data_IF_924177124127
#
_entry.id   IF_924177124127
#
_cell.length_a   1.000
_cell.length_b   1.000
_cell.length_c   1.000
_cell.angle_alpha   90.00
_cell.angle_beta   90.00
_cell.angle_gamma   90.00
#
_symmetry.space_group_name_H-M   'P 1'
#
loop_
_entity.id
_entity.type
_entity.pdbx_description
1 polymer ?
#
# COMPACT_ATOMS: atom_id res chain seq x y z
N UNK A 1 -9.14 21.91 24.31
CA UNK A 1 -9.83 22.25 22.63
C UNK A 1 -10.50 21.07 22.38
N UNK A 2 -11.84 21.40 21.98
CA UNK A 2 -12.76 20.26 21.53
C UNK A 2 -12.50 19.77 19.76
N UNK A 3 -12.26 18.76 19.81
CA UNK A 3 -12.09 17.48 18.58
C UNK A 3 -12.32 18.52 17.09
N UNK A 4 -13.85 19.01 17.45
CA UNK A 4 -14.59 19.79 16.36
C UNK A 4 -14.53 21.05 15.88
N UNK A 5 -13.52 21.59 16.67
CA UNK A 5 -12.76 23.20 16.75
C UNK A 5 -11.76 23.16 15.73
N UNK A 6 -11.22 21.64 15.30
CA UNK A 6 -10.01 21.62 14.58
C UNK A 6 -10.27 20.92 13.49
N UNK A 7 -10.04 22.36 12.39
CA UNK A 7 -9.92 21.81 10.34
C UNK A 7 -8.47 21.63 10.74
N UNK A 8 -7.75 20.32 10.31
CA UNK A 8 -6.70 20.03 9.67
C UNK A 8 -6.38 19.05 8.52
N UNK A 9 -5.78 19.65 7.47
CA UNK A 9 -5.67 19.58 6.36
C UNK A 9 -4.24 18.63 6.47
N UNK A 10 -3.88 18.41 7.12
CA UNK A 10 -2.58 17.61 7.22
C UNK A 10 -2.61 15.89 5.96
N UNK A 11 -1.95 16.28 5.36
CA UNK A 11 -1.89 15.07 3.91
C UNK A 11 -1.21 13.38 4.13
N UNK A 12 -1.01 13.71 5.61
CA UNK A 12 -0.20 12.28 5.75
C UNK A 12 0.37 12.57 7.21
N UNK A 13 0.35 12.04 8.42
CA UNK A 13 -0.89 11.33 8.98
C UNK A 13 -2.20 12.22 8.85
N UNK A 14 -3.28 11.30 8.07
CA UNK A 14 -4.24 12.11 8.04
C UNK A 14 -5.41 12.18 8.83
N UNK A 15 -6.65 12.73 8.90
CA UNK A 15 -7.52 12.59 9.62
C UNK A 15 -8.14 11.63 9.48
N UNK A 16 -8.58 11.24 10.41
CA UNK A 16 -9.52 9.74 10.84
C UNK A 16 -10.86 9.72 10.87
N UNK A 17 -11.83 9.12 10.41
CA UNK A 17 -13.49 9.35 10.76
C UNK A 17 -13.09 9.25 12.69
N UNK A 18 -14.54 9.80 12.95
CA UNK A 18 -14.50 10.11 14.39
C UNK A 18 -14.95 8.88 15.08
N UNK A 19 -16.11 7.60 14.55
CA UNK A 19 -16.42 6.26 14.84
C UNK A 19 -15.42 5.68 14.59
N UNK A 20 -14.41 5.15 13.71
CA UNK A 20 -12.99 4.91 13.98
C UNK A 20 -12.54 4.89 15.14
N UNK A 21 -11.77 6.13 15.65
CA UNK A 21 -11.34 6.29 16.78
C UNK A 21 -11.79 6.33 18.24
N UNK A 22 -13.79 6.82 18.19
CA UNK A 22 -14.32 6.61 19.32
C UNK A 22 -14.09 4.78 19.37
N UNK A 23 -14.69 4.03 18.28
CA UNK A 23 -14.21 2.64 18.39
C UNK A 23 -13.39 2.09 18.77
N UNK A 24 -12.14 2.24 18.65
CA UNK A 24 -11.03 2.16 18.66
C UNK A 24 -10.52 2.49 20.37
N UNK A 25 -11.55 4.09 21.33
CA UNK A 25 -11.08 3.90 22.50
C UNK A 25 -11.97 3.29 23.45
N UNK A 26 -13.32 2.93 22.72
CA UNK A 26 -14.07 2.42 24.09
C UNK A 26 -13.30 0.50 24.10
N UNK A 27 -13.04 0.29 22.80
CA UNK A 27 -11.88 -1.34 22.45
C UNK A 27 -10.75 -1.31 23.42
N UNK A 28 -9.45 0.19 23.79
CA UNK A 28 -8.54 0.16 24.10
C UNK A 28 -7.82 -0.98 25.66
N UNK A 29 -8.75 -0.93 26.62
CA UNK A 29 -8.60 -1.51 27.41
C UNK A 29 -8.90 -3.31 27.34
N UNK A 30 -9.99 -3.62 26.55
CA UNK A 30 -10.44 -4.52 26.51
C UNK A 30 -11.32 -5.07 25.30
N UNK A 31 -10.05 -5.18 24.46
CA UNK A 31 -11.00 -5.41 22.75
C UNK A 31 -11.27 -6.64 22.54
N UNK A 32 -12.37 -7.20 21.76
CA UNK A 32 -12.96 -8.44 22.11
C UNK A 32 -13.15 -9.20 22.95
N UNK A 33 -13.46 -8.37 24.16
CA UNK A 33 -14.29 -9.39 25.77
C UNK A 33 -12.75 -9.94 26.01
N UNK A 34 -11.60 -9.99 25.79
CA UNK A 34 -10.74 -10.64 25.92
C UNK A 34 -9.99 -9.86 27.38
N UNK A 35 -10.15 -9.08 27.94
CA UNK A 35 -9.79 -8.70 29.09
C UNK A 35 -8.17 -8.04 29.25
N UNK A 36 -7.72 -8.06 27.54
CA UNK A 36 -6.15 -6.87 27.52
C UNK A 36 -6.68 -5.98 26.03
N UNK A 37 -5.95 -5.15 26.17
CA UNK A 37 -5.95 -3.92 24.51
C UNK A 37 -5.13 -5.04 23.83
N UNK A 38 -5.62 -5.09 22.24
CA UNK A 38 -5.65 -5.59 21.23
C UNK A 38 -3.88 -5.24 21.14
N UNK A 39 -3.35 -3.93 21.35
CA UNK A 39 -1.89 -4.00 21.79
C UNK A 39 -1.16 -4.66 22.47
N UNK A 40 -1.30 -5.71 23.30
CA UNK A 40 -1.22 -6.92 24.32
C UNK A 40 -1.26 -8.12 23.51
N UNK A 41 -2.16 -7.82 22.63
CA UNK A 41 -2.46 -9.36 22.22
C UNK A 41 -1.28 -10.26 21.29
N UNK A 42 -0.78 -11.48 21.69
CA UNK A 42 0.57 -11.96 21.09
C UNK A 42 -0.22 -11.69 19.48
N UNK A 43 0.72 -12.15 18.26
CA UNK A 43 0.54 -12.13 17.09
C UNK A 43 0.25 -13.26 16.73
N UNK A 44 0.91 -14.45 17.50
CA UNK A 44 0.58 -15.95 17.09
C UNK A 44 -0.52 -16.28 18.28
N UNK A 45 -1.28 -15.29 18.66
CA UNK A 45 -2.78 -16.07 19.68
C UNK A 45 -4.05 -16.14 18.34
N UNK A 46 -4.89 -17.19 18.73
CA UNK A 46 -6.18 -17.23 18.07
C UNK A 46 -6.93 -15.97 17.94
N UNK A 47 -7.16 -15.24 18.84
CA UNK A 47 -8.29 -13.78 18.59
C UNK A 47 -7.02 -13.10 17.34
N UNK A 48 -5.77 -12.94 17.65
CA UNK A 48 -4.94 -12.20 16.54
C UNK A 48 -5.06 -12.97 15.26
N UNK A 49 -4.71 -13.93 15.03
CA UNK A 49 -5.45 -14.90 13.73
C UNK A 49 -6.48 -14.87 12.88
N UNK A 50 -7.96 -14.56 13.77
CA UNK A 50 -8.45 -14.43 13.23
C UNK A 50 -9.11 -12.64 12.66
N UNK A 51 -8.84 -11.98 13.50
CA UNK A 51 -8.39 -10.28 12.98
C UNK A 51 -7.80 -10.61 12.32
N UNK A 52 -6.61 -11.09 11.56
CA UNK A 52 -5.83 -10.68 10.79
C UNK A 52 -5.97 -11.28 9.66
N UNK A 53 -6.79 -12.42 9.54
CA UNK A 53 -7.60 -13.00 8.69
C UNK A 53 -8.99 -12.38 8.37
N UNK A 54 -9.26 -11.98 8.86
CA UNK A 54 -10.69 -10.89 8.88
C UNK A 54 -10.51 -9.73 8.23
N UNK A 55 -9.25 -8.78 8.36
CA UNK A 55 -8.70 -7.50 7.81
C UNK A 55 -8.47 -8.02 6.26
N UNK A 56 -8.12 -9.01 6.02
CA UNK A 56 -7.06 -9.20 5.04
C UNK A 56 -8.27 -9.64 3.73
N UNK A 57 -9.82 -10.46 4.31
CA UNK A 57 -10.47 -10.70 3.57
C UNK A 57 -11.51 -9.58 3.00
N UNK A 58 -11.27 -8.62 4.16
CA UNK A 58 -11.90 -7.20 3.99
C UNK A 58 -11.54 -6.59 3.45
N UNK A 59 -10.36 -6.50 2.88
CA UNK A 59 -9.49 -5.71 2.17
C UNK A 59 -9.97 -5.95 1.21
N UNK A 60 -9.68 -7.65 0.51
CA UNK A 60 -9.74 -8.47 -0.43
C UNK A 60 -10.89 -7.92 -1.11
N UNK A 61 -11.88 -8.02 -0.66
CA UNK A 61 -13.51 -7.41 -0.85
C UNK A 61 -14.15 -6.18 -1.38
N UNK A 62 -13.38 -5.21 -0.75
CA UNK A 62 -13.33 -3.75 -0.67
C UNK A 62 -12.84 -3.25 -1.98
N UNK A 63 -11.39 -3.85 -2.10
CA UNK A 63 -10.42 -3.47 -3.30
C UNK A 63 -10.78 -4.15 -4.20
N UNK A 64 -11.84 -5.20 -4.34
CA UNK A 64 -11.72 -6.09 -5.43
C UNK A 64 -10.54 -6.75 -5.94
N UNK A 65 -9.46 -7.32 -5.07
CA UNK A 65 -8.77 -8.09 -5.10
C UNK A 65 -8.34 -9.29 -6.00
N UNK A 66 -7.71 -9.79 -6.67
CA UNK A 66 -8.55 -10.89 -7.73
C UNK A 66 -7.19 -12.65 -6.97
N UNK A 67 -8.09 -13.38 -7.07
CA UNK A 67 -7.09 -14.66 -6.59
C UNK A 67 -5.10 -14.75 -6.39
N UNK A 68 -5.43 -14.06 -8.02
CA UNK A 68 -3.91 -14.18 -8.67
C UNK A 68 -2.56 -13.51 -7.61
N UNK A 69 -3.40 -12.59 -6.89
CA UNK A 69 -2.90 -11.54 -6.02
C UNK A 69 -2.72 -11.37 -4.54
N UNK A 70 -1.55 -11.06 -3.66
CA UNK A 70 -1.70 -11.70 -2.44
C UNK A 70 -1.14 -10.44 -2.02
N UNK A 71 -1.72 -10.58 -0.92
CA UNK A 71 -1.88 -9.19 0.21
C UNK A 71 -1.08 -9.30 1.16
N UNK A 72 -0.01 -8.64 1.33
CA UNK A 72 1.25 -8.53 2.41
C UNK A 72 1.37 -7.45 3.30
N UNK A 73 1.02 -7.30 5.15
CA UNK A 73 1.21 -6.31 6.04
C UNK A 73 2.89 -6.33 6.31
N UNK A 74 3.05 -5.20 5.63
CA UNK A 74 4.79 -4.82 5.53
C UNK A 74 4.74 -3.68 6.82
N UNK A 75 6.37 -3.32 7.24
CA UNK A 75 6.88 -2.20 7.87
C UNK A 75 7.42 -1.23 6.87
N UNK A 76 8.26 0.06 7.26
CA UNK A 76 8.64 0.29 7.01
C UNK A 76 8.35 1.54 5.53
N UNK A 77 6.95 1.78 5.77
CA UNK A 77 6.29 2.67 4.66
C UNK A 77 6.81 2.55 3.30
N UNK A 78 6.32 3.46 2.55
CA UNK A 78 6.44 3.45 1.08
C UNK A 78 7.97 3.76 1.04
N UNK A 79 8.51 4.13 1.83
CA UNK A 79 9.97 4.58 1.73
C UNK A 79 11.07 3.01 1.43
N UNK A 80 10.55 2.22 2.65
CA UNK A 80 11.04 0.80 2.45
C UNK A 80 10.82 0.02 1.20
N UNK A 81 9.25 0.42 0.38
CA UNK A 81 9.07 -0.06 -0.95
C UNK A 81 9.97 0.31 -2.04
N UNK A 82 10.34 1.80 -1.91
CA UNK A 82 11.16 2.50 -3.25
C UNK A 82 12.31 2.03 -3.17
N UNK A 83 12.88 0.91 -2.13
CA UNK A 83 14.23 0.28 -2.55
C UNK A 83 13.94 -1.49 -2.55
N UNK A 84 12.77 -2.06 -1.27
CA UNK A 84 12.65 -3.37 -2.14
C UNK A 84 12.13 -3.61 -3.21
N UNK A 85 11.12 -2.91 -4.40
CA UNK A 85 10.68 -3.30 -5.42
C UNK A 85 11.78 -3.71 -6.50
N UNK A 86 13.31 -2.57 -6.35
CA UNK A 86 14.06 -2.68 -7.16
C UNK A 86 14.70 -3.56 -6.82
N UNK A 87 15.36 -4.01 -5.43
CA UNK A 87 16.06 -5.43 -4.38
C UNK A 87 15.01 -6.85 -5.01
N UNK A 88 13.55 -7.03 -5.03
CA UNK A 88 13.12 -8.13 -5.63
C UNK A 88 12.86 -8.33 -6.67
N UNK A 89 12.58 -7.42 -7.51
CA UNK A 89 12.59 -7.43 -9.13
C UNK A 89 13.18 -6.95 -10.08
N UNK A 90 14.85 -6.85 -9.61
CA UNK A 90 15.35 -6.46 -10.12
C UNK A 90 16.95 -6.48 -10.03
N UNK A 91 18.40 -6.23 -10.96
CA UNK A 91 19.48 -6.34 -10.24
C UNK A 91 20.08 -5.30 -10.70
N UNK A 92 21.83 -5.28 -10.76
CA UNK A 92 22.76 -4.38 -11.45
C UNK A 92 22.79 -5.17 -12.49
N UNK A 93 22.59 -5.51 -13.38
CA UNK A 93 22.72 -5.94 -14.78
C UNK A 93 21.79 -5.83 -15.51
N UNK A 94 20.05 -5.39 -14.77
CA UNK A 94 18.96 -5.44 -15.40
C UNK A 94 18.22 -3.94 -15.51
N UNK A 95 17.38 -3.66 -16.30
CA UNK A 95 17.04 -2.12 -15.77
C UNK A 95 15.64 -1.79 -15.59
N UNK A 96 14.97 -0.71 -15.17
CA UNK A 96 13.34 -0.58 -14.43
C UNK A 96 13.13 1.02 -15.27
N UNK A 97 11.81 0.68 -16.23
CA UNK A 97 11.59 1.87 -16.45
C UNK A 97 10.72 2.67 -15.26
N UNK A 98 10.74 4.37 -14.86
CA UNK A 98 10.53 5.23 -14.07
C UNK A 98 8.99 6.18 -15.03
N UNK A 99 8.56 5.91 -14.29
CA UNK A 99 7.35 7.86 -14.34
C UNK A 99 7.91 8.67 -14.11
N UNK A 100 8.66 9.55 -14.17
CA UNK A 100 8.94 10.97 -13.20
C UNK A 100 7.82 12.09 -13.59
N UNK A 101 7.31 11.52 -12.52
CA UNK A 101 5.55 12.42 -12.52
C UNK A 101 5.95 14.02 -11.87
N UNK A 102 7.03 13.74 -10.25
CA UNK A 102 7.05 14.54 -8.93
C UNK A 102 7.77 13.92 -8.08
N UNK A 103 7.45 14.88 -7.11
CA UNK A 103 8.51 14.41 -5.97
C UNK A 103 8.59 13.01 -5.52
N UNK A 104 7.91 12.34 -5.36
CA UNK A 104 7.76 10.66 -4.71
C UNK A 104 8.05 10.13 -5.76
N UNK A 105 8.17 9.97 -7.23
CA UNK A 105 8.50 9.69 -8.07
C UNK A 105 9.83 10.10 -7.86
N UNK A 106 11.09 11.07 -8.26
CA UNK A 106 12.37 11.12 -7.95
C UNK A 106 12.66 10.97 -6.90
N UNK A 107 12.20 10.12 -5.29
CA UNK A 107 12.32 9.58 -4.85
C UNK A 107 12.77 8.25 -5.03
N UNK A 108 11.44 7.62 -5.60
CA UNK A 108 12.00 6.18 -5.87
C UNK A 108 13.00 6.22 -6.95
N UNK A 109 13.14 7.22 -7.59
CA UNK A 109 14.44 6.63 -8.75
C UNK A 109 15.37 6.48 -8.25
N UNK A 110 16.05 7.60 -7.29
CA UNK A 110 16.73 7.65 -6.87
C UNK A 110 16.98 6.48 -5.66
N UNK A 111 15.88 6.14 -5.27
CA UNK A 111 16.37 4.28 -3.90
C UNK A 111 16.57 3.56 -5.43
N UNK A 112 16.11 3.59 -6.64
CA UNK A 112 16.20 2.57 -7.54
C UNK A 112 17.29 2.15 -7.76
N UNK A 113 18.10 3.41 -8.20
CA UNK A 113 19.29 3.87 -8.74
C UNK A 113 20.47 3.44 -7.94
N UNK A 114 20.51 3.16 -6.70
CA UNK A 114 21.35 2.25 -6.07
C UNK A 114 21.53 1.18 -6.17
N UNK A 115 20.57 0.69 -6.92
CA UNK A 115 20.20 -1.07 -7.04
C UNK A 115 20.34 -1.52 -8.45
N UNK A 116 19.61 -1.28 -9.39
CA UNK A 116 19.47 -0.92 -11.08
C UNK A 116 19.77 0.08 -11.66
N UNK A 117 19.40 0.12 -13.23
CA UNK A 117 19.75 0.93 -14.43
C UNK A 117 18.35 1.15 -14.51
N UNK A 118 18.48 2.45 -14.16
CA UNK A 118 16.93 3.44 -14.47
C UNK A 118 16.87 3.93 -15.53
N UNK A 119 15.57 3.61 -16.38
CA UNK A 119 14.95 3.94 -17.36
C UNK A 119 13.63 5.51 -17.34
N UNK A 120 14.05 6.78 -17.76
CA UNK A 120 12.86 7.45 -17.58
C UNK A 120 11.93 7.30 -19.03
N UNK A 121 11.09 6.53 -18.72
CA UNK A 121 10.23 5.97 -19.71
C UNK A 121 9.43 7.19 -19.68
N UNK A 122 9.10 7.98 -18.95
CA UNK A 122 7.94 9.42 -19.49
C UNK A 122 8.63 10.45 -18.24
N UNK A 123 7.93 11.38 -18.40
CA UNK A 123 8.21 12.53 -17.33
C UNK A 123 7.01 13.48 -17.54
N UNK A 124 6.48 14.18 -16.45
CA UNK A 124 5.10 15.09 -16.49
C UNK A 124 5.42 16.06 -17.22
N UNK A 125 4.51 16.90 -18.05
CA UNK A 125 3.88 16.14 -18.90
C UNK A 125 3.69 14.90 -19.78
N UNK A 126 3.14 14.02 -19.24
CA UNK A 126 3.22 12.32 -19.92
C UNK A 126 3.12 12.59 -21.05
N UNK A 127 3.55 13.18 -22.14
CA UNK A 127 3.38 13.55 -23.33
C UNK A 127 4.14 12.42 -24.37
N UNK A 128 5.52 12.29 -23.96
CA UNK A 128 6.69 11.69 -24.69
C UNK A 128 6.97 10.07 -24.17
N UNK A 129 6.93 9.14 -24.70
CA UNK A 129 7.55 7.66 -23.92
C UNK A 129 8.63 7.13 -24.44
N UNK A 130 9.31 6.57 -23.47
CA UNK A 130 10.80 5.82 -23.82
C UNK A 130 10.78 4.58 -23.15
N UNK A 131 10.18 3.44 -24.09
CA UNK A 131 10.11 2.63 -22.98
C UNK A 131 11.14 1.40 -23.22
N UNK A 132 11.47 0.34 -22.16
CA UNK A 132 12.27 -0.12 -22.70
C UNK A 132 11.74 -1.78 -22.23
N UNK A 133 11.77 -2.47 -23.83
CA UNK A 133 11.15 -3.53 -23.87
C UNK A 133 11.42 -5.02 -22.87
N UNK A 134 12.82 -4.56 -22.15
CA UNK A 134 13.69 -5.65 -21.77
C UNK A 134 13.57 -4.91 -20.02
N UNK A 135 12.87 -3.70 -19.71
CA UNK A 135 12.72 -3.37 -18.11
C UNK A 135 11.86 -5.15 -17.30
N UNK A 136 12.75 -4.66 -16.28
CA UNK A 136 11.86 -5.97 -15.37
C UNK A 136 11.13 -5.49 -14.58
N UNK A 137 10.42 -3.86 -14.61
CA UNK A 137 9.50 -3.26 -14.52
C UNK A 137 9.48 -1.96 -14.99
N UNK A 138 8.12 -1.46 -14.88
CA UNK A 138 7.23 0.13 -15.07
C UNK A 138 6.84 0.50 -13.46
N UNK A 139 7.90 1.21 -13.16
CA UNK A 139 7.12 1.93 -11.63
C UNK A 139 6.48 3.21 -11.78
N UNK A 140 5.40 3.77 -11.21
CA UNK A 140 4.88 5.02 -11.39
C UNK A 140 4.52 5.43 -9.56
N UNK A 141 4.20 6.53 -9.69
CA UNK A 141 3.56 7.35 -8.55
C UNK A 141 1.97 7.69 -9.16
N UNK A 142 0.87 6.85 -8.61
CA UNK A 142 -0.36 7.08 -8.82
C UNK A 142 -0.79 8.52 -8.24
N UNK A 143 0.07 8.96 -7.12
CA UNK A 143 -0.69 10.57 -6.83
C UNK A 143 0.37 11.02 -6.25
N UNK A 144 0.87 11.93 -6.88
CA UNK A 144 1.72 12.95 -6.38
C UNK A 144 1.41 14.26 -5.29
N UNK A 145 1.25 13.71 -3.28
CA UNK A 145 0.88 14.98 -2.86
C UNK A 145 1.44 16.26 -2.89
N UNK A 146 2.91 15.97 -3.29
CA UNK A 146 3.42 17.32 -2.98
C UNK A 146 2.85 18.25 -3.86
N UNK A 147 3.18 17.90 -5.59
CA UNK A 147 3.00 18.50 -6.68
C UNK A 147 1.53 18.22 -7.48
N UNK A 148 0.80 17.82 -6.56
CA UNK A 148 -0.80 17.89 -6.82
C UNK A 148 -0.69 16.97 -8.15
N UNK A 149 -0.58 15.85 -8.68
CA UNK A 149 -0.74 15.43 -9.89
C UNK A 149 -0.83 14.12 -9.66
N UNK A 150 -2.22 13.66 -10.55
CA UNK A 150 -2.48 12.28 -10.32
C UNK A 150 -2.06 11.76 -11.82
N UNK A 151 -1.52 10.33 -11.89
CA UNK A 151 -1.06 9.14 -12.86
C UNK A 151 -1.96 8.24 -12.83
N UNK A 152 -2.67 8.12 -13.84
CA UNK A 152 -3.31 6.47 -14.15
C UNK A 152 -2.91 5.67 -15.00
N UNK A 153 -2.36 4.54 -15.39
CA UNK A 153 -1.30 3.68 -16.20
C UNK A 153 -2.53 2.51 -16.32
N UNK A 154 -3.45 2.16 -15.54
CA UNK A 154 -4.00 1.02 -15.42
C UNK A 154 -4.13 0.52 -17.28
N UNK A 155 -5.36 1.70 -17.66
CA UNK A 155 -5.27 1.19 -19.18
C UNK A 155 -4.41 1.24 -19.83
N UNK A 156 -3.28 1.24 -19.98
CA UNK A 156 -1.95 1.20 -20.97
C UNK A 156 -1.75 -0.64 -20.68
N UNK A 157 -1.34 -0.91 -21.93
CA UNK A 157 -0.94 -2.32 -21.86
C UNK A 157 0.53 -2.22 -22.25
N UNK A 158 1.51 -2.65 -20.88
CA UNK A 158 2.68 -2.78 -21.28
C UNK A 158 3.03 -4.40 -20.81
N UNK A 159 4.25 -4.85 -22.05
CA UNK A 159 4.56 -6.09 -22.22
C UNK A 159 5.61 -6.23 -20.99
N UNK A 160 5.63 -5.52 -19.93
CA UNK A 160 6.76 -5.66 -18.03
C UNK A 160 5.79 -5.21 -17.34
N UNK A 161 5.79 -5.81 -16.28
CA UNK A 161 5.17 -5.62 -15.18
C UNK A 161 5.35 -4.22 -14.46
N UNK A 162 4.07 -3.91 -14.11
CA UNK A 162 3.36 -2.79 -13.54
C UNK A 162 3.57 -2.60 -11.97
N UNK A 163 3.83 -1.74 -11.33
CA UNK A 163 4.29 -1.37 -10.35
C UNK A 163 3.78 0.32 -10.07
N UNK A 164 2.67 0.02 -8.74
CA UNK A 164 2.36 1.37 -8.25
C UNK A 164 2.45 1.96 -6.62
N UNK A 165 2.75 3.08 -6.67
CA UNK A 165 3.07 3.49 -5.44
C UNK A 165 1.67 4.21 -5.39
N UNK A 166 0.88 3.36 -3.98
CA UNK A 166 -0.84 4.44 -4.24
C UNK A 166 -0.96 4.48 -2.38
N UNK A 167 0.08 5.05 -2.22
CA UNK A 167 0.11 5.15 -0.36
C UNK A 167 -0.81 6.53 -0.31
N UNK A 168 -1.49 7.08 -1.37
CA UNK A 168 -2.20 8.43 -0.99
C UNK A 168 -3.62 7.99 -1.57
N UNK A 169 -4.30 6.84 -2.49
CA UNK A 169 -5.07 7.10 -3.00
C UNK A 169 -5.75 5.21 -3.50
N UNK A 170 -4.61 4.82 -2.45
CA UNK A 170 -5.48 3.19 -2.11
C UNK A 170 -6.52 3.43 -1.31
N UNK A 171 -7.93 2.60 -2.46
CA UNK A 171 -9.16 3.00 -1.43
C UNK A 171 -10.09 4.11 -1.52
N UNK A 172 -9.61 5.34 -2.27
CA UNK A 172 -9.88 6.65 -2.04
C UNK A 172 -11.35 6.31 -3.59
N UNK A 173 -11.06 4.90 -4.66
CA UNK A 173 -11.80 5.01 -5.44
C UNK A 173 -11.91 3.69 -6.03
N UNK A 174 -12.81 1.94 -6.99
CA UNK A 174 -12.31 1.68 -7.26
C UNK A 174 -10.95 1.25 -8.31
N UNK A 175 -10.41 0.68 -8.49
CA UNK A 175 -8.93 0.19 -9.09
C UNK A 175 -8.78 -0.51 -9.60
N UNK A 176 -8.25 -0.63 -10.80
CA UNK A 176 -8.34 -2.36 -11.62
C UNK A 176 -6.81 -2.71 -11.08
N UNK A 177 -6.86 -3.56 -9.97
CA UNK A 177 -5.60 -4.18 -9.33
C UNK A 177 -5.18 -5.31 -10.34
N UNK A 178 -5.60 -6.00 -11.21
CA UNK A 178 -5.22 -6.83 -12.47
C UNK A 178 -4.76 -6.30 -13.27
N UNK A 179 -3.89 -5.30 -13.46
CA UNK A 179 -3.55 -4.73 -14.08
C UNK A 179 -2.35 -4.48 -13.78
N UNK A 180 -1.90 -4.58 -12.54
CA UNK A 180 -0.77 -4.10 -11.79
C UNK A 180 -0.27 -5.68 -11.29
N UNK A 181 0.94 -5.16 -11.70
CA UNK A 181 1.71 -6.52 -10.66
C UNK A 181 1.92 -6.54 -9.16
N UNK A 182 2.67 -5.18 -9.03
CA UNK A 182 2.54 -4.73 -7.45
C UNK A 182 1.68 -3.42 -7.40
N UNK A 183 1.40 -3.32 -6.28
CA UNK A 183 0.80 -2.15 -5.77
C UNK A 183 1.16 -2.00 -4.31
N UNK A 184 1.91 -1.34 -3.69
CA UNK A 184 2.15 -0.48 -2.42
C UNK A 184 1.68 0.56 -1.89
N UNK A 185 1.57 0.32 -0.26
CA UNK A 185 0.52 1.42 0.09
C UNK A 185 0.93 1.91 1.23
N UNK A 186 1.80 2.73 2.03
CA UNK A 186 1.80 3.27 3.24
C UNK A 186 0.30 3.90 4.33
N UNK A 187 -0.37 3.24 4.77
CA UNK A 187 -1.48 3.06 5.59
C UNK A 187 -1.63 4.74 5.77
N UNK A 188 -0.72 5.64 6.54
CA UNK A 188 -0.89 6.81 7.18
C UNK A 188 -1.91 8.17 6.78
N UNK A 189 -1.97 7.63 5.53
CA UNK A 189 -2.67 8.73 4.43
C UNK A 189 -4.57 8.34 4.41
N UNK A 190 -5.21 7.19 4.08
CA UNK A 190 -6.19 7.07 3.76
C UNK A 190 -6.76 5.63 4.41
N UNK A 191 -5.98 4.64 4.94
CA UNK A 191 -6.00 3.38 5.50
C UNK A 191 -6.19 3.05 6.87
N UNK A 192 -5.31 3.89 7.68
CA UNK A 192 -4.89 3.45 8.70
C UNK A 192 -3.82 4.74 9.54
N UNK A 193 -2.37 3.99 10.62
CA UNK A 193 -2.10 5.00 10.80
C UNK A 193 -0.68 5.22 10.33
N UNK A 194 0.49 5.38 10.66
CA UNK A 194 1.32 5.32 10.20
C UNK A 194 2.20 4.47 10.54
N UNK A 195 3.50 3.28 10.22
CA UNK A 195 3.96 1.86 10.89
C UNK A 195 3.44 0.43 10.01
N UNK A 196 1.91 0.78 9.29
CA UNK A 196 1.82 -0.25 8.36
C UNK A 196 1.76 0.24 6.77
N UNK A 197 2.56 -0.91 6.23
CA UNK A 197 2.30 -0.78 4.54
C UNK A 197 1.60 -1.90 4.06
N UNK A 198 0.81 -1.74 3.27
CA UNK A 198 0.07 -2.98 2.44
C UNK A 198 0.69 -3.30 0.93
N UNK A 199 0.95 -3.85 0.80
CA UNK A 199 2.14 -4.41 -0.57
C UNK A 199 0.75 -6.16 -1.45
N UNK A 200 0.18 -5.09 -2.24
CA UNK A 200 -0.99 -6.05 -2.87
C UNK A 200 0.02 -6.92 -4.29
N UNK A 201 0.71 -7.80 -4.46
CA UNK A 201 1.55 -8.48 -5.30
C UNK A 201 1.30 -9.75 -5.89
N UNK A 202 1.13 -10.19 -7.57
CA UNK A 202 1.05 -10.91 -8.01
C UNK A 202 1.88 -12.20 -7.41
N UNK A 203 1.39 -13.61 -7.53
CA UNK A 203 2.21 -14.36 -6.88
C UNK A 203 2.94 -14.77 -7.73
N UNK A 204 2.89 -14.97 -9.10
CA UNK A 204 3.62 -15.35 -10.08
C UNK A 204 5.12 -14.43 -9.73
N UNK A 205 4.88 -13.28 -9.61
CA UNK A 205 6.23 -12.33 -9.14
C UNK A 205 6.96 -12.54 -7.83
N UNK A 206 6.64 -13.33 -7.08
CA UNK A 206 6.97 -13.54 -5.78
C UNK A 206 7.93 -15.17 -6.36
N UNK A 207 7.44 -15.79 -6.97
CA UNK A 207 7.60 -16.77 -7.34
C UNK A 207 9.05 -16.99 -8.36
N UNK A 208 9.09 -15.93 -9.28
CA UNK A 208 9.79 -15.46 -10.27
C UNK A 208 11.19 -15.18 -9.78
N UNK A 209 11.52 -14.32 -8.71
CA UNK A 209 12.52 -13.36 -8.06
C UNK A 209 13.72 -13.95 -7.52
N UNK A 210 13.42 -15.08 -7.53
CA UNK A 210 14.59 -16.41 -6.91
C UNK A 210 15.63 -15.43 -6.05
N UNK A 211 15.91 -14.33 -5.50
CA UNK A 211 17.03 -14.07 -4.71
C UNK A 211 17.01 -14.43 -3.63
N UNK A 212 18.25 -14.44 -3.23
CA UNK A 212 18.54 -13.77 -1.87
C UNK A 212 19.09 -12.96 -1.44
N UNK A 213 17.91 -12.19 -0.56
CA UNK A 213 17.67 -11.04 -0.14
C UNK A 213 17.88 -11.44 1.74
N UNK A 214 18.45 -10.17 2.68
CA UNK A 214 18.01 -10.63 3.67
C UNK A 214 16.20 -10.53 3.95
N UNK A 215 16.09 -11.62 5.00
CA UNK A 215 14.85 -12.11 5.20
C UNK A 215 13.49 -10.59 5.33
N UNK A 216 13.86 -9.41 5.58
CA UNK A 216 13.03 -8.59 6.12
C UNK A 216 12.65 -7.73 4.60
N UNK A 217 13.58 -7.88 3.88
CA UNK A 217 13.74 -7.07 2.49
C UNK A 217 13.07 -8.24 1.43
N UNK A 218 12.69 -9.54 1.74
CA UNK A 218 11.99 -10.31 0.49
C UNK A 218 10.66 -10.30 0.72
N UNK A 219 10.26 -10.23 -0.36
CA UNK A 219 8.75 -10.78 -0.91
C UNK A 219 8.11 -11.78 -0.83
N UNK A 220 9.21 -13.20 -0.67
CA UNK A 220 8.83 -14.44 -0.89
C UNK A 220 8.57 -14.83 0.69
N UNK A 221 10.06 -14.36 1.33
CA UNK A 221 9.36 -14.63 3.00
C UNK A 221 8.39 -14.14 3.70
N UNK A 222 7.97 -12.90 3.16
CA UNK A 222 6.86 -12.18 3.51
C UNK A 222 5.96 -13.15 3.40
N UNK A 223 5.38 -13.61 2.03
CA UNK A 223 4.58 -14.50 1.43
C UNK A 223 4.60 -16.02 2.48
N UNK A 224 5.86 -16.18 2.41
CA UNK A 224 5.70 -17.85 3.13
C UNK A 224 5.47 -18.18 4.66
N UNK A 225 5.78 -16.50 4.92
CA UNK A 225 5.27 -16.51 6.65
C UNK A 225 3.77 -15.54 7.39
N UNK A 226 3.11 -15.36 6.00
CA UNK A 226 1.86 -14.79 5.69
C UNK A 226 2.05 -13.47 6.52
N UNK A 227 3.19 -12.85 6.24
CA UNK A 227 3.34 -11.33 6.62
C UNK A 227 3.95 -11.09 8.25
N UNK A 228 4.23 -12.39 8.96
CA UNK A 228 4.23 -12.68 10.35
C UNK A 228 6.12 -13.23 10.02
N UNK A 229 6.82 -13.26 9.67
CA UNK A 229 8.09 -13.54 9.92
C UNK A 229 8.38 -12.79 11.43
N UNK A 230 8.32 -11.27 11.39
CA UNK A 230 8.37 -10.93 12.69
C UNK A 230 6.89 -10.64 13.08
N UNK A 231 6.96 -10.15 14.51
CA UNK A 231 5.96 -9.06 14.83
C UNK A 231 5.48 -8.31 14.07
N UNK A 232 4.29 -7.95 13.50
CA UNK A 232 3.53 -7.36 12.69
C UNK A 232 3.11 -6.28 13.28
N UNK A 233 2.72 -5.09 13.18
CA UNK A 233 2.23 -3.90 13.71
C UNK A 233 0.77 -4.39 14.17
N UNK A 234 0.57 -4.62 15.48
CA UNK A 234 -1.09 -5.90 15.65
C UNK A 234 -1.72 -4.37 15.20
N UNK A 235 -1.77 -3.63 16.58
CA UNK A 235 -2.92 -1.77 16.64
C UNK A 235 -2.92 -1.54 15.32
N UNK A 236 -2.06 -1.46 14.10
CA UNK A 236 -2.26 -0.63 12.89
C UNK A 236 -3.02 -1.62 12.02
N UNK A 237 -2.79 -3.13 12.08
CA UNK A 237 -3.81 -3.83 11.42
C UNK A 237 -5.00 -3.94 12.02
N UNK A 238 -5.63 -3.92 13.44
CA UNK A 238 -6.41 -3.55 13.88
C UNK A 238 -7.19 -2.09 13.23
N UNK A 239 -6.53 -1.03 13.75
CA UNK A 239 -7.30 0.27 12.73
C UNK A 239 -7.87 0.04 11.34
N UNK A 240 -6.69 -0.36 10.85
CA UNK A 240 -6.51 -0.77 9.39
C UNK A 240 -8.07 -1.24 9.12
N UNK A 241 -8.78 -2.22 9.88
CA UNK A 241 -9.57 -3.05 9.87
C UNK A 241 -10.82 -1.96 10.03
N UNK A 242 -10.51 -1.68 11.65
CA UNK A 242 -11.77 -0.90 11.69
C UNK A 242 -12.29 0.26 10.71
N UNK A 243 -10.93 0.50 9.92
CA UNK A 243 -11.30 1.96 8.51
C UNK A 243 -11.91 1.50 7.58
N UNK A 244 -11.90 -0.08 7.02
CA UNK A 244 -12.17 -0.53 5.89
C UNK A 244 -13.95 -1.11 6.37
N UNK A 245 -13.94 -1.37 7.93
CA UNK A 245 -15.28 -1.99 8.39
C UNK A 245 -16.36 0.04 7.80
N UNK A 246 -15.17 0.93 8.50
CA UNK A 246 -16.52 1.88 8.03
C UNK A 246 -16.24 2.45 6.74
N UNK A 247 -15.68 2.11 5.96
CA UNK A 247 -15.33 2.38 4.16
C UNK A 247 -17.02 1.71 3.63
N UNK A 248 -16.98 -0.15 4.27
CA UNK A 248 -17.62 -0.54 3.48
C UNK A 248 -19.86 -0.02 4.34
N UNK A 249 -19.87 0.28 5.59
CA UNK A 249 -20.75 0.86 6.27
C UNK A 249 -21.37 2.11 5.67
N UNK A 250 -19.93 3.23 4.63
CA UNK A 250 -20.61 3.99 4.43
C UNK A 250 -20.62 3.81 3.02
N UNK A 251 -20.90 2.85 2.17
CA UNK A 251 -21.29 2.84 0.87
C UNK A 251 -20.02 2.20 -0.18
N UNK A 252 -18.58 1.60 0.38
CA UNK A 252 -17.93 1.35 -0.34
C UNK A 252 -17.24 2.37 -1.23
N UNK A 253 -16.08 2.16 -2.01
CA UNK A 253 -15.11 2.53 -2.67
C UNK A 253 -15.98 3.60 -3.76
N UNK A 254 -17.41 3.61 -4.09
CA UNK A 254 -18.15 4.35 -4.90
C UNK A 254 -18.38 5.60 -4.21
N UNK A 255 -18.88 5.50 -2.46
CA UNK A 255 -18.83 6.90 -1.93
C UNK A 255 -17.80 7.75 -1.57
N UNK A 256 -16.16 6.65 -1.12
CA UNK A 256 -15.33 7.73 -1.03
C UNK A 256 -14.81 8.31 -2.50
N UNK A 257 -15.46 7.83 -3.60
CA UNK A 257 -14.91 8.17 -4.33
C UNK A 257 -15.61 9.72 -5.15
N UNK A 258 -17.58 9.59 -4.74
CA UNK A 258 -17.93 11.25 -4.17
C UNK A 258 -17.62 11.49 -3.88
N UNK A 259 -17.05 11.53 -2.29
CA UNK A 259 -16.62 12.39 -1.10
C UNK A 259 -15.25 13.18 -1.40
N UNK A 260 -14.27 12.06 -2.38
CA UNK A 260 -13.17 13.00 -2.90
C UNK A 260 -13.47 14.09 -4.07
N UNK A 261 -14.58 14.02 -4.87
CA UNK A 261 -15.25 14.52 -5.76
C UNK A 261 -15.61 15.92 -5.27
N UNK A 262 -16.14 15.78 -4.38
CA UNK A 262 -17.24 16.90 -4.06
C UNK A 262 -16.29 17.90 -3.46
N UNK A 263 -15.04 17.95 -3.16
CA UNK A 263 -13.92 18.65 -2.68
C UNK A 263 -13.19 19.44 -3.27
N UNK A 264 -13.36 18.94 -4.96
CA UNK A 264 -13.01 19.30 -6.27
C UNK A 264 -13.73 20.37 -7.04
#
# INVERSE_FOLDING_TARGET
>A
MKREQIINFGPGPAVMPFEVLDKCKEELLNWNSTGMSVMEISHRSSEFNELFAEVKEKLKQVAFIPDSHEILFMQGGASAQMSMVPMNLSSKESSADYVQSGYWAKKAISEANKITNVNIASSYPLEKWSLNNKASYIHYTSNETVDGIGVDLSNMDFNVPLVADMSSNLLTKPVDIKSHSLIYAGTQKNIGTSGLTIVIIDKDIITKSGKSLPAMFSYDVHSSSDSRYNTPPVFNIYLTGLIIDWIITNGGLAHMENLSLIHI
#
